data_IF_954742729512
#
_entry.id   IF_954742729512
#
_cell.length_a   1.000
_cell.length_b   1.000
_cell.length_c   1.000
_cell.angle_alpha   90.00
_cell.angle_beta   90.00
_cell.angle_gamma   90.00
#
_symmetry.space_group_name_H-M   'P 1'
#
loop_
_entity.id
_entity.type
_entity.pdbx_description
1 polymer ?
#
# COMPACT_ATOMS: atom_id res chain seq x y z
N UNK A 1 5.07 12.12 7.15
CA UNK A 1 5.19 12.70 5.66
C UNK A 1 6.19 12.01 4.78
N UNK A 2 7.07 11.30 5.22
CA UNK A 2 7.74 10.57 4.78
C UNK A 2 7.05 9.51 3.91
N UNK A 3 5.97 8.36 4.78
CA UNK A 3 5.42 7.52 3.68
C UNK A 3 4.22 7.58 2.70
N UNK A 4 4.16 8.99 2.43
CA UNK A 4 3.15 9.75 1.61
C UNK A 4 4.05 10.11 -0.11
N UNK A 5 5.45 10.50 0.38
CA UNK A 5 6.43 10.64 -0.76
C UNK A 5 7.04 9.06 -1.18
N UNK A 6 6.52 8.28 -0.64
CA UNK A 6 7.28 7.10 -1.02
C UNK A 6 6.14 6.10 -1.94
N UNK A 7 4.85 6.69 -1.66
CA UNK A 7 3.51 6.06 -2.21
C UNK A 7 3.53 6.57 -3.54
N UNK A 8 3.40 8.19 -2.95
CA UNK A 8 3.56 8.86 -4.50
C UNK A 8 4.50 8.26 -5.73
N UNK A 9 5.89 7.89 -5.04
CA UNK A 9 6.82 7.77 -6.06
C UNK A 9 6.61 5.98 -7.00
N UNK A 10 6.34 4.93 -5.92
CA UNK A 10 6.19 4.11 -6.49
C UNK A 10 4.47 4.40 -7.46
N UNK A 11 3.22 4.57 -7.09
CA UNK A 11 2.29 4.78 -7.86
C UNK A 11 3.42 5.38 -9.71
N UNK A 12 3.87 6.06 -9.47
CA UNK A 12 4.26 6.91 -10.84
C UNK A 12 5.11 6.14 -11.34
N UNK A 13 6.12 5.31 -10.89
CA UNK A 13 7.10 4.26 -11.29
C UNK A 13 5.82 3.22 -11.86
N UNK A 14 4.79 2.65 -11.19
CA UNK A 14 3.71 1.92 -11.82
C UNK A 14 2.97 1.74 -12.74
N UNK A 15 2.66 3.34 -12.75
CA UNK A 15 1.48 4.10 -14.02
C UNK A 15 2.59 4.23 -15.16
N UNK A 16 3.83 4.66 -14.76
CA UNK A 16 4.86 4.89 -15.99
C UNK A 16 5.35 3.55 -16.89
N UNK A 17 5.40 2.03 -15.80
CA UNK A 17 5.38 1.07 -16.47
C UNK A 17 4.36 0.34 -17.39
N UNK A 18 2.92 0.01 -16.53
CA UNK A 18 2.10 -0.22 -16.70
C UNK A 18 1.62 0.56 -18.05
N UNK A 19 1.18 1.92 -18.27
CA UNK A 19 0.29 2.64 -19.44
C UNK A 19 0.23 2.79 -20.18
N UNK A 20 1.97 2.50 -20.76
CA UNK A 20 2.53 2.45 -21.88
C UNK A 20 2.43 1.24 -22.63
N UNK A 21 2.57 0.00 -21.45
CA UNK A 21 2.84 -1.57 -22.06
C UNK A 21 1.20 -1.93 -22.62
N UNK A 22 0.37 -1.33 -21.34
CA UNK A 22 -1.33 -1.63 -21.61
C UNK A 22 -2.23 -0.94 -22.77
N UNK A 23 -1.61 0.48 -22.80
CA UNK A 23 -1.29 1.10 -24.01
C UNK A 23 -1.17 0.53 -25.86
N UNK A 24 -0.34 -0.02 -25.36
CA UNK A 24 0.65 -0.69 -26.67
C UNK A 24 -0.60 -2.35 -27.44
N UNK A 25 -0.64 -2.63 -26.14
CA UNK A 25 -1.39 -4.00 -26.43
C UNK A 25 -2.86 -3.82 -27.01
N UNK A 26 -3.48 -2.69 -26.79
CA UNK A 26 -5.11 -2.74 -27.00
C UNK A 26 -6.29 -3.58 -26.43
N UNK A 27 -5.18 -3.60 -25.34
CA UNK A 27 -5.83 -4.59 -23.74
C UNK A 27 -7.21 -3.48 -23.01
N UNK A 28 -8.32 -3.22 -24.17
CA UNK A 28 -9.00 -2.31 -22.96
C UNK A 28 -9.66 -2.69 -21.65
N UNK A 29 -9.70 -4.01 -21.40
CA UNK A 29 -10.36 -5.16 -20.40
C UNK A 29 -8.84 -5.06 -19.24
N UNK A 30 -6.97 -5.15 -19.65
CA UNK A 30 -6.48 -4.83 -18.52
C UNK A 30 -6.99 -3.57 -18.29
N UNK A 31 -6.81 -2.49 -18.67
CA UNK A 31 -6.41 -0.94 -18.14
C UNK A 31 -7.57 -0.60 -17.73
N UNK A 32 -8.39 -1.54 -17.53
CA UNK A 32 -10.12 -1.40 -16.87
C UNK A 32 -9.51 -2.01 -15.26
N UNK A 33 -8.86 -3.10 -15.87
CA UNK A 33 -8.49 -4.18 -14.36
C UNK A 33 -7.53 -3.01 -13.49
N UNK A 34 -6.53 -2.39 -14.33
CA UNK A 34 -5.62 -1.38 -13.94
C UNK A 34 -6.01 -0.06 -13.07
N UNK A 35 -6.92 0.16 -13.33
CA UNK A 35 -7.73 1.32 -12.71
C UNK A 35 -8.19 1.23 -11.96
N UNK A 36 -8.99 0.03 -11.73
CA UNK A 36 -9.72 -0.24 -10.56
C UNK A 36 -8.92 -0.87 -9.28
N UNK A 37 -7.56 -1.51 -9.29
CA UNK A 37 -7.08 -1.77 -8.68
C UNK A 37 -6.23 -0.40 -7.87
N UNK A 38 -6.27 0.63 -9.15
CA UNK A 38 -4.89 1.59 -8.88
C UNK A 38 -6.38 2.47 -7.96
N UNK A 39 -7.44 2.57 -8.21
CA UNK A 39 -8.98 3.34 -7.27
C UNK A 39 -8.49 2.73 -6.22
N UNK A 40 -8.43 1.74 -5.96
CA UNK A 40 -8.68 1.09 -4.63
C UNK A 40 -7.51 1.61 -3.75
N UNK A 41 -6.53 1.29 -4.58
CA UNK A 41 -4.69 1.43 -3.29
C UNK A 41 -4.49 3.11 -3.21
N UNK A 42 -5.08 4.13 -4.03
CA UNK A 42 -5.17 5.29 -4.08
C UNK A 42 -6.57 5.53 -3.03
N UNK A 43 -7.16 5.28 -2.90
CA UNK A 43 -8.68 5.35 -1.68
C UNK A 43 -8.12 4.89 -0.61
N UNK A 44 -7.20 3.94 -0.26
CA UNK A 44 -6.77 3.17 0.59
C UNK A 44 -5.99 4.18 1.41
N UNK A 45 -4.76 4.28 0.83
CA UNK A 45 -3.42 5.46 0.78
C UNK A 45 -4.62 6.86 1.06
N UNK A 46 -5.43 7.52 0.98
CA UNK A 46 -6.38 8.88 0.79
C UNK A 46 -6.98 8.39 2.19
N UNK A 47 -7.53 7.68 2.61
CA UNK A 47 -7.80 7.25 4.24
C UNK A 47 -6.87 7.24 4.99
N UNK A 48 -5.80 6.53 5.02
CA UNK A 48 -4.41 6.22 5.48
C UNK A 48 -4.09 7.48 6.01
N UNK A 49 -3.64 8.06 5.12
CA UNK A 49 -3.67 10.13 5.27
C UNK A 49 -4.09 10.92 5.57
N UNK A 50 -5.86 10.69 5.31
CA UNK A 50 -6.59 11.97 6.39
C UNK A 50 -6.77 11.30 8.23
N UNK A 51 -5.84 9.63 8.24
CA UNK A 51 -6.29 9.91 9.69
C UNK A 51 -7.21 8.99 9.89
N UNK A 52 -7.52 8.54 9.13
CA UNK A 52 -8.76 7.43 9.48
C UNK A 52 -8.34 6.30 9.65
N UNK A 53 -8.79 5.49 10.88
CA UNK A 53 -7.89 4.57 11.45
C UNK A 53 -8.28 3.36 10.50
N UNK A 54 -7.60 3.20 9.08
CA UNK A 54 -7.68 2.03 8.10
C UNK A 54 -6.72 1.16 8.64
N UNK A 55 -6.87 -0.42 9.04
CA UNK A 55 -6.12 -0.93 9.80
C UNK A 55 -4.86 -1.65 8.88
N UNK A 56 -3.99 -0.74 9.16
CA UNK A 56 -2.90 -0.86 8.27
C UNK A 56 -2.40 -2.24 8.35
N UNK A 57 -1.64 -3.23 7.32
CA UNK A 57 -1.14 -4.17 7.42
C UNK A 57 0.39 -3.92 8.00
N UNK A 58 0.89 -2.69 8.41
CA UNK A 58 1.91 -2.66 9.63
C UNK A 58 1.56 -2.78 11.18
N UNK A 59 0.77 -2.09 11.22
CA UNK A 59 0.04 -1.78 12.37
C UNK A 59 -0.61 -3.59 12.86
N UNK A 60 -0.99 -4.10 11.91
CA UNK A 60 -1.50 -5.64 12.31
C UNK A 60 -0.37 -6.65 12.44
N UNK A 61 0.84 -6.48 11.74
CA UNK A 61 2.25 -7.17 12.15
C UNK A 61 3.08 -6.65 13.34
N UNK A 62 2.13 -5.05 13.75
CA UNK A 62 3.41 -4.67 14.62
C UNK A 62 2.29 -5.42 16.47
N UNK A 63 0.95 -5.43 15.70
CA UNK A 63 -0.19 -6.92 16.75
C UNK A 63 0.32 -8.06 17.10
N UNK A 64 0.82 -7.97 16.02
CA UNK A 64 1.40 -10.30 16.07
C UNK A 64 2.58 -9.98 16.45
N UNK A 65 3.42 -9.37 16.39
CA UNK A 65 4.84 -8.79 16.98
C UNK A 65 5.01 -8.40 18.06
N UNK A 66 4.14 -7.41 18.75
CA UNK A 66 3.93 -7.25 20.26
C UNK A 66 4.07 -8.23 21.30
N UNK A 67 3.22 -9.04 21.40
CA UNK A 67 3.03 -10.33 22.68
C UNK A 67 4.58 -10.60 22.61
N UNK A 68 5.51 -11.13 21.12
CA UNK A 68 6.51 -11.50 21.28
C UNK A 68 7.87 -11.14 21.35
N UNK A 69 7.46 -9.65 21.85
CA UNK A 69 8.81 -8.72 22.41
C UNK A 69 8.24 -8.91 23.98
N UNK A 70 7.18 -8.35 24.31
CA UNK A 70 6.76 -8.55 25.58
C UNK A 70 7.55 -9.89 26.35
N UNK A 71 7.49 -11.10 25.75
CA UNK A 71 8.00 -12.08 26.37
C UNK A 71 9.15 -12.63 26.52
N UNK A 72 9.73 -11.73 25.15
CA UNK A 72 11.30 -11.78 25.17
C UNK A 72 11.60 -10.71 26.30
N UNK A 73 11.05 -9.93 26.70
CA UNK A 73 11.34 -8.78 27.38
C UNK A 73 11.11 -9.18 29.24
N UNK A 74 10.26 -10.03 28.77
CA UNK A 74 9.53 -10.96 30.50
C UNK A 74 11.08 -11.65 30.68
N UNK A 75 11.30 -12.95 29.72
CA UNK A 75 12.46 -13.64 29.75
C UNK A 75 14.13 -13.04 29.89
N UNK A 76 14.15 -12.00 29.34
CA UNK A 76 15.33 -11.33 29.37
C UNK A 76 15.67 -10.28 31.13
N UNK A 77 14.18 -10.54 31.78
CA UNK A 77 14.14 -9.61 32.85
C UNK A 77 14.77 -10.65 34.54
#
# INVERSE_FOLDING_TARGET
MLGVLGLLIVCTLVIWSEVPNLRQKKAKKELWLFYTVLAIGMSVSICKALGLYVPNPSDLSAAIFRPISIFLLHLLS
#
